data_IF_265001311575
#
_entry.id   IF_265001311575
#
_cell.length_a   1.000
_cell.length_b   1.000
_cell.length_c   1.000
_cell.angle_alpha   90.00
_cell.angle_beta   90.00
_cell.angle_gamma   90.00
#
_symmetry.space_group_name_H-M   'P 1'
#
loop_
_entity.id
_entity.type
_entity.pdbx_description
1 polymer ?
#
# COMPACT_ATOMS: atom_id res chain seq x y z
N UNK A 1 -0.70 -22.10 -45.42
CA UNK A 1 -0.02 -21.76 -44.28
C UNK A 1 -1.01 -20.91 -43.19
N UNK A 2 -2.15 -20.86 -42.45
CA UNK A 2 -2.75 -20.07 -41.42
C UNK A 2 -1.92 -19.63 -40.29
N UNK A 3 -1.01 -18.24 -40.28
CA UNK A 3 -0.12 -18.17 -39.22
C UNK A 3 -1.43 -17.83 -38.18
N UNK A 4 -1.10 -19.05 -37.01
CA UNK A 4 -1.88 -18.66 -35.89
C UNK A 4 -1.47 -17.21 -35.08
N UNK A 5 -2.58 -16.17 -34.96
CA UNK A 5 -2.59 -15.15 -34.06
C UNK A 5 -2.33 -15.73 -32.72
N UNK A 6 -1.37 -15.54 -32.37
CA UNK A 6 -1.25 -15.19 -30.90
C UNK A 6 -1.49 -14.07 -30.01
N UNK A 7 -2.96 -14.29 -29.85
CA UNK A 7 -3.28 -13.07 -29.10
C UNK A 7 -2.62 -13.00 -27.65
N UNK A 8 -1.95 -12.02 -27.58
CA UNK A 8 -1.06 -11.40 -26.39
C UNK A 8 -2.64 -10.55 -25.58
N UNK A 9 -2.85 -11.19 -24.41
CA UNK A 9 -3.98 -10.54 -23.68
C UNK A 9 -3.24 -8.78 -23.73
N UNK A 10 -4.33 -7.96 -24.47
CA UNK A 10 -3.68 -6.76 -23.97
C UNK A 10 -3.80 -6.53 -22.26
N UNK A 11 -2.90 -5.77 -21.82
CA UNK A 11 -2.98 -4.80 -20.50
C UNK A 11 -4.32 -4.52 -20.41
N UNK A 12 -5.29 -4.22 -18.88
CA UNK A 12 -6.32 -3.99 -18.79
C UNK A 12 -6.05 -2.27 -19.02
N UNK A 13 -7.82 -1.40 -19.05
CA UNK A 13 -7.20 -0.21 -18.99
C UNK A 13 -6.83 0.47 -18.11
N UNK A 14 -6.34 1.72 -18.04
CA UNK A 14 -5.59 2.49 -17.30
C UNK A 14 -6.21 2.32 -15.38
N UNK A 15 -7.34 2.63 -15.68
CA UNK A 15 -8.53 2.32 -13.97
C UNK A 15 -8.24 1.48 -13.55
N UNK A 16 -8.46 -0.11 -14.81
CA UNK A 16 -8.13 -1.71 -13.88
C UNK A 16 -7.07 -1.86 -13.37
N UNK A 17 -5.68 -1.10 -13.68
CA UNK A 17 -4.59 -1.74 -13.65
C UNK A 17 -4.68 -0.72 -12.35
N UNK A 18 -4.52 0.72 -11.90
CA UNK A 18 -4.73 1.44 -10.70
C UNK A 18 -6.00 0.70 -9.56
N UNK A 19 -6.85 0.21 -9.99
CA UNK A 19 -7.61 -0.39 -8.76
C UNK A 19 -7.22 -1.82 -8.42
N UNK A 20 -6.46 -2.83 -9.80
CA UNK A 20 -5.53 -3.94 -8.89
C UNK A 20 -4.75 -3.85 -8.50
N UNK A 21 -3.64 -2.88 -8.58
CA UNK A 21 -2.24 -2.71 -8.26
C UNK A 21 -2.90 -2.02 -6.58
N UNK A 22 -3.64 -1.00 -6.40
CA UNK A 22 -3.99 -0.63 -5.21
C UNK A 22 -4.87 -1.58 -4.48
N UNK A 23 -5.68 -2.41 -4.83
CA UNK A 23 -6.06 -3.73 -4.28
C UNK A 23 -5.22 -4.45 -3.73
N UNK A 24 -3.88 -4.72 -4.09
CA UNK A 24 -3.12 -6.16 -4.22
C UNK A 24 -2.43 -5.02 -2.70
N UNK A 25 -1.99 -3.69 -3.00
CA UNK A 25 -1.35 -3.31 -2.19
C UNK A 25 -1.99 -2.74 -0.83
N UNK A 26 -3.48 -2.72 -1.03
CA UNK A 26 -4.14 -2.29 0.48
C UNK A 26 -4.26 -3.15 1.37
N UNK A 27 -4.55 -4.84 0.50
CA UNK A 27 -4.49 -6.17 1.23
C UNK A 27 -2.65 -6.56 2.18
N UNK A 28 -1.63 -6.72 0.83
CA UNK A 28 -0.59 -6.44 1.85
C UNK A 28 -0.66 -5.16 2.68
N UNK A 29 -1.39 -4.55 2.83
CA UNK A 29 -0.69 -3.16 4.00
C UNK A 29 -1.44 -3.84 5.28
N UNK A 30 -2.84 -4.54 5.01
CA UNK A 30 -3.87 -5.02 5.52
C UNK A 30 -3.25 -5.90 6.75
N UNK A 31 -2.40 -6.89 5.72
CA UNK A 31 -1.46 -8.14 6.14
C UNK A 31 -0.54 -7.47 7.21
N UNK A 32 0.42 -7.10 7.01
CA UNK A 32 1.66 -5.97 7.23
C UNK A 32 1.18 -5.60 8.51
N UNK A 33 -0.11 -4.86 8.75
CA UNK A 33 -0.47 -3.99 9.93
C UNK A 33 -1.08 -5.18 11.02
N UNK A 34 -1.43 -6.50 10.63
CA UNK A 34 -2.04 -7.50 11.49
C UNK A 34 -0.92 -8.12 11.75
N UNK A 35 0.15 -8.58 11.29
CA UNK A 35 1.72 -9.08 11.25
C UNK A 35 2.25 -8.21 12.49
N UNK A 36 2.45 -7.20 12.58
CA UNK A 36 3.16 -6.43 13.83
C UNK A 36 2.00 -5.73 14.91
N UNK A 37 1.00 -6.30 14.67
CA UNK A 37 -0.17 -6.34 16.15
C UNK A 37 -0.13 -7.63 16.44
N UNK A 38 0.06 -8.66 16.17
CA UNK A 38 -0.04 -9.92 17.18
C UNK A 38 0.44 -9.80 18.16
N UNK A 39 1.79 -9.44 18.26
CA UNK A 39 2.15 -9.78 19.26
C UNK A 39 1.67 -8.51 20.45
N UNK A 40 1.30 -7.27 20.37
CA UNK A 40 0.63 -6.79 21.36
C UNK A 40 -0.91 -7.86 21.56
N UNK A 41 -1.52 -8.25 20.50
CA UNK A 41 -2.71 -8.99 20.96
C UNK A 41 -2.65 -9.93 21.66
N UNK A 42 -1.38 -10.32 21.83
CA UNK A 42 -1.52 -11.53 22.85
C UNK A 42 -0.93 -11.19 24.28
N UNK A 43 -0.02 -9.81 24.15
CA UNK A 43 0.54 -9.79 25.09
C UNK A 43 -0.10 -8.72 26.56
N UNK A 44 -1.22 -7.88 26.03
CA UNK A 44 -1.63 -6.59 26.10
C UNK A 44 -3.19 -6.45 26.69
N UNK A 45 -3.87 -7.04 27.61
CA UNK A 45 -5.09 -6.04 28.04
C UNK A 45 -4.68 -4.79 28.15
N UNK A 46 -6.09 -3.93 26.77
CA UNK A 46 -5.63 -2.57 26.50
C UNK A 46 -5.89 -1.82 27.71
N UNK A 47 -6.88 -2.49 28.99
CA UNK A 47 -6.66 -1.44 30.26
C UNK A 47 -5.50 -1.21 31.17
N UNK A 48 -4.37 -2.39 31.11
CA UNK A 48 -2.88 -2.11 31.68
C UNK A 48 -1.81 -1.09 31.19
N UNK A 49 -2.21 -0.50 29.41
CA UNK A 49 -1.53 0.48 29.19
C UNK A 49 -1.09 1.57 29.57
N UNK A 50 -0.06 1.98 30.43
CA UNK A 50 0.24 3.25 30.47
C UNK A 50 -0.26 3.93 29.89
N UNK A 51 -0.39 5.04 30.16
CA UNK A 51 -0.86 7.03 29.55
C UNK A 51 -0.34 7.24 28.39
N UNK A 52 1.13 7.17 28.29
CA UNK A 52 2.03 7.70 27.36
C UNK A 52 1.82 6.68 26.25
N UNK A 53 1.61 5.15 26.39
CA UNK A 53 1.61 3.94 25.38
C UNK A 53 0.48 3.97 24.72
N UNK A 54 -0.70 4.67 25.32
CA UNK A 54 -1.82 4.65 24.79
C UNK A 54 -1.73 5.64 23.97
N UNK A 55 -1.64 6.92 24.07
CA UNK A 55 -1.20 7.62 23.12
C UNK A 55 -0.63 7.84 22.17
N UNK A 56 0.67 7.04 22.08
CA UNK A 56 1.11 6.39 21.18
C UNK A 56 0.52 5.46 19.92
N UNK A 57 -0.28 4.64 21.12
CA UNK A 57 -1.01 3.40 19.86
C UNK A 57 -1.78 3.78 18.89
N UNK A 58 -2.84 5.64 19.84
CA UNK A 58 -3.97 5.67 19.37
C UNK A 58 -3.04 6.96 17.99
N UNK A 59 -2.06 7.31 17.93
CA UNK A 59 -1.84 8.49 17.02
C UNK A 59 -0.89 7.19 15.78
N UNK A 60 -0.51 6.05 16.08
CA UNK A 60 -0.26 4.99 14.94
C UNK A 60 -1.37 4.65 14.15
N UNK A 61 -2.69 4.08 14.84
CA UNK A 61 -3.85 3.89 14.54
C UNK A 61 -4.22 4.87 13.67
N UNK A 62 -4.26 6.34 14.36
CA UNK A 62 -5.12 7.14 13.43
C UNK A 62 -4.21 7.30 11.74
N UNK A 63 -3.11 7.52 11.62
CA UNK A 63 -1.97 7.67 10.95
C UNK A 63 -2.35 6.36 9.45
N UNK A 64 -2.61 4.89 10.55
CA UNK A 64 -2.60 3.76 9.67
C UNK A 64 -4.43 3.93 8.92
N UNK A 65 -5.31 4.55 9.77
CA UNK A 65 -6.58 4.87 9.19
C UNK A 65 -6.93 6.07 7.84
N UNK A 66 -6.02 7.28 8.09
CA UNK A 66 -5.72 7.89 6.85
C UNK A 66 -4.94 7.38 5.60
N UNK A 67 -3.49 6.84 6.31
CA UNK A 67 -2.77 5.56 5.02
C UNK A 67 -3.66 4.41 4.24
N UNK A 68 -4.91 3.92 4.88
CA UNK A 68 -5.83 2.94 4.40
C UNK A 68 -6.59 3.55 3.54
N UNK A 69 -7.24 4.69 3.96
CA UNK A 69 -8.33 5.41 3.27
C UNK A 69 -7.53 6.42 1.86
N UNK A 70 -6.57 6.41 1.61
CA UNK A 70 -5.97 7.28 0.49
C UNK A 70 -5.99 6.55 -0.51
N UNK A 71 -5.58 4.97 -0.64
CA UNK A 71 -5.86 4.31 -1.84
C UNK A 71 -6.94 3.82 -2.39
N UNK A 72 -7.63 4.07 -1.37
CA UNK A 72 -9.75 3.85 -1.76
C UNK A 72 -10.11 4.90 -2.27
N UNK A 73 -9.44 5.96 -1.90
CA UNK A 73 -10.28 7.41 -1.96
C UNK A 73 -9.67 7.40 -3.66
N UNK A 74 -8.17 6.84 -4.08
CA UNK A 74 -7.76 7.13 -5.53
C UNK A 74 -8.39 5.64 -6.31
N UNK A 75 -8.85 4.89 -5.60
CA UNK A 75 -9.59 3.72 -6.85
C UNK A 75 -11.30 4.39 -6.92
N UNK A 76 -11.62 4.90 -6.03
CA UNK A 76 -13.04 5.57 -6.14
C UNK A 76 -12.70 6.47 -7.54
N UNK A 77 -11.61 7.89 -7.18
CA UNK A 77 -11.66 8.59 -8.47
C UNK A 77 -11.63 7.75 -9.33
N UNK A 78 -10.58 6.81 -9.63
CA UNK A 78 -10.02 5.93 -10.78
C UNK A 78 -11.10 5.46 -11.76
N UNK A 79 -12.46 4.75 -10.90
CA UNK A 79 -13.34 4.24 -11.11
C UNK A 79 -14.55 5.71 -12.38
N UNK A 80 -14.60 6.52 -11.78
CA UNK A 80 -15.13 7.98 -12.62
C UNK A 80 -14.54 8.61 -13.29
N UNK A 81 -13.07 8.72 -13.23
CA UNK A 81 -12.62 10.20 -13.83
C UNK A 81 -11.25 9.44 -14.14
N UNK A 82 -10.65 9.98 -15.48
CA UNK A 82 -9.21 9.35 -16.29
C UNK A 82 -8.55 10.88 -16.51
N UNK A 83 -9.01 11.99 -16.16
CA UNK A 83 -8.43 13.64 -16.45
C UNK A 83 -7.19 13.61 -16.13
N UNK A 84 -6.63 14.69 -16.53
CA UNK A 84 -5.36 14.94 -16.55
C UNK A 84 -4.82 15.51 -15.58
N UNK A 85 -5.54 15.82 -14.25
CA UNK A 85 -6.22 16.60 -13.25
C UNK A 85 -5.76 15.54 -12.18
N UNK A 86 -6.69 14.47 -12.59
CA UNK A 86 -6.96 13.26 -11.47
C UNK A 86 -5.42 12.42 -12.31
N UNK A 87 -5.16 12.03 -13.13
CA UNK A 87 -3.13 11.20 -13.66
C UNK A 87 -2.35 12.67 -12.49
N UNK A 88 -2.51 13.70 -12.99
CA UNK A 88 -0.88 14.21 -11.97
C UNK A 88 -1.18 13.97 -10.58
N UNK A 89 -2.11 14.53 -9.56
CA UNK A 89 -2.55 14.23 -8.58
C UNK A 89 -1.88 12.62 -7.81
N UNK A 90 -3.09 11.79 -8.45
CA UNK A 90 -2.60 10.55 -8.70
C UNK A 90 -1.17 9.75 -8.68
N UNK A 91 -0.56 10.03 -9.72
CA UNK A 91 0.83 10.50 -9.60
C UNK A 91 1.71 10.92 -8.10
N UNK A 92 1.33 11.90 -8.06
CA UNK A 92 1.72 12.74 -6.71
C UNK A 92 1.68 11.92 -5.67
N UNK A 93 0.50 11.08 -5.73
CA UNK A 93 0.06 10.18 -4.34
C UNK A 93 0.93 8.96 -4.33
N UNK A 94 0.99 7.93 -5.36
CA UNK A 94 1.73 6.75 -6.02
C UNK A 94 3.39 6.95 -5.48
N UNK A 95 3.67 8.35 -5.94
CA UNK A 95 5.08 8.95 -5.49
C UNK A 95 6.06 8.84 -3.77
N UNK A 96 4.50 9.70 -3.47
CA UNK A 96 4.46 9.71 -1.73
C UNK A 96 4.51 8.48 -0.79
N UNK A 97 3.57 7.23 -1.78
CA UNK A 97 3.84 6.08 -1.11
C UNK A 97 5.11 5.18 -1.00
N UNK A 98 5.33 5.69 -2.55
CA UNK A 98 6.87 4.68 -2.80
C UNK A 98 7.98 4.99 -1.78
N UNK A 99 7.91 6.56 -1.79
CA UNK A 99 8.51 7.35 -0.87
C UNK A 99 8.39 6.48 0.60
N UNK A 100 7.55 6.51 1.10
CA UNK A 100 7.00 5.85 2.59
C UNK A 100 7.35 4.61 2.85
N UNK A 101 7.00 3.69 1.72
CA UNK A 101 7.38 2.59 1.62
C UNK A 101 8.81 2.14 1.68
N UNK A 102 9.71 3.22 0.73
CA UNK A 102 11.10 2.85 1.05
C UNK A 102 11.42 3.29 2.10
N UNK A 103 11.32 4.49 2.83
CA UNK A 103 11.64 4.89 4.45
C UNK A 103 11.54 4.08 5.48
N UNK A 104 10.04 3.08 5.42
CA UNK A 104 9.45 2.12 6.15
C UNK A 104 10.27 0.77 6.18
N UNK A 105 11.15 0.22 4.74
CA UNK A 105 11.64 -0.89 4.22
C UNK A 105 12.74 -0.48 5.51
N UNK A 106 13.18 1.00 4.92
CA UNK A 106 14.75 1.18 5.63
C UNK A 106 15.11 1.07 7.48
N UNK A 107 13.99 1.39 7.37
CA UNK A 107 13.36 1.07 8.70
C UNK A 107 13.01 0.21 9.76
N UNK A 108 12.39 -0.75 8.85
CA UNK A 108 12.18 -2.36 9.00
C UNK A 108 13.75 -3.40 9.09
N UNK A 109 14.46 -3.10 8.11
CA UNK A 109 15.75 -3.95 8.21
C UNK A 109 16.53 -3.41 9.52
N UNK A 110 16.62 -1.51 9.60
CA UNK A 110 17.46 -1.11 10.96
C UNK A 110 17.24 -1.63 12.03
N UNK A 111 15.92 -2.01 12.03
CA UNK A 111 15.25 -2.61 13.47
C UNK A 111 15.38 -4.50 13.25
N UNK A 112 16.03 -4.45 12.35
CA UNK A 112 15.88 -6.13 12.25
C UNK A 112 14.55 -6.70 12.43
N UNK A 113 13.56 -6.32 11.87
CA UNK A 113 12.37 -7.00 12.17
C UNK A 113 12.39 -8.76 11.41
N UNK A 114 11.08 -9.04 11.58
CA UNK A 114 10.98 -10.48 11.28
C UNK A 114 10.84 -10.71 9.89
N UNK A 115 11.94 -11.88 9.02
CA UNK A 115 12.24 -11.80 7.72
C UNK A 115 10.60 -11.77 6.59
N UNK A 116 9.33 -12.45 7.25
CA UNK A 116 8.05 -12.27 6.87
C UNK A 116 7.61 -10.68 6.68
N UNK A 117 7.72 -9.77 7.95
CA UNK A 117 7.70 -8.22 7.50
C UNK A 117 8.67 -7.89 6.29
N UNK A 118 9.81 -8.34 6.61
CA UNK A 118 10.97 -7.34 5.57
C UNK A 118 10.71 -7.96 3.92
N UNK A 119 10.10 -9.32 4.12
CA UNK A 119 9.41 -9.60 2.67
C UNK A 119 8.62 -8.65 2.14
N UNK A 120 7.36 -8.78 2.74
CA UNK A 120 6.30 -8.17 3.05
C UNK A 120 6.26 -6.90 2.07
N UNK A 121 7.12 -5.75 3.05
CA UNK A 121 7.72 -4.44 2.52
C UNK A 121 8.03 -4.32 1.39
N UNK A 122 9.18 -4.89 1.46
CA UNK A 122 10.14 -5.27 -0.16
C UNK A 122 8.96 -5.53 -1.24
N UNK A 123 7.99 -6.27 -0.92
CA UNK A 123 6.80 -6.35 -2.12
C UNK A 123 6.08 -5.39 -2.28
N UNK A 124 5.45 -4.44 -1.16
CA UNK A 124 4.84 -3.41 -1.40
C UNK A 124 5.40 -2.19 -1.76
N UNK A 125 6.32 -2.36 -1.38
CA UNK A 125 7.61 -0.76 -1.94
C UNK A 125 7.50 -0.74 -3.38
N UNK A 126 7.97 -2.51 -4.10
CA UNK A 126 7.77 -2.55 -5.68
C UNK A 126 6.62 -2.73 -6.62
N UNK A 127 5.45 -2.47 -5.37
CA UNK A 127 3.97 -2.55 -6.02
C UNK A 127 3.94 -0.94 -5.87
N UNK A 128 4.44 -0.47 -5.12
CA UNK A 128 4.02 1.60 -4.81
C UNK A 128 5.02 1.75 -6.42
N UNK A 129 6.27 1.18 -6.68
CA UNK A 129 7.16 1.20 -8.09
C UNK A 129 6.16 1.03 -9.26
N UNK A 130 5.69 0.21 -9.16
CA UNK A 130 4.25 -0.48 -10.34
C UNK A 130 2.73 0.61 -10.27
N UNK A 131 2.56 0.90 -9.34
CA UNK A 131 1.81 2.30 -9.46
C UNK A 131 1.92 3.63 -10.10
N UNK A 132 3.57 3.70 -9.85
CA UNK A 132 3.94 5.21 -10.25
C UNK A 132 4.05 4.87 -11.60
N UNK A 133 4.33 3.54 -12.16
CA UNK A 133 4.89 3.22 -13.89
C UNK A 133 3.51 3.79 -14.14
N UNK A 134 2.17 3.16 -13.69
CA UNK A 134 0.95 2.94 -14.36
C UNK A 134 0.21 4.96 -14.06
N UNK A 135 0.81 5.51 -13.48
CA UNK A 135 0.49 6.69 -13.04
C UNK A 135 0.99 8.07 -14.09
N UNK A 136 2.14 7.72 -14.23
CA UNK A 136 3.01 8.46 -15.41
C UNK A 136 2.55 8.44 -16.67
N UNK A 137 2.04 7.20 -17.30
CA UNK A 137 1.19 6.68 -18.17
C UNK A 137 0.36 7.34 -18.93
#
# INVERSE_FOLDING_TARGET
MRRAQINYARPGSLPEQIMALWTIFLLGTLWHTQLALIPLSHHLSLTELQPDAALQISTVVGFMLVFLSLPMIAMIAAAFSTSRGFRTVHLGLTLAYSLFNLLHLVLDIRMAVPAEQLILMGCLFLIGLLLNGVAYR
#
